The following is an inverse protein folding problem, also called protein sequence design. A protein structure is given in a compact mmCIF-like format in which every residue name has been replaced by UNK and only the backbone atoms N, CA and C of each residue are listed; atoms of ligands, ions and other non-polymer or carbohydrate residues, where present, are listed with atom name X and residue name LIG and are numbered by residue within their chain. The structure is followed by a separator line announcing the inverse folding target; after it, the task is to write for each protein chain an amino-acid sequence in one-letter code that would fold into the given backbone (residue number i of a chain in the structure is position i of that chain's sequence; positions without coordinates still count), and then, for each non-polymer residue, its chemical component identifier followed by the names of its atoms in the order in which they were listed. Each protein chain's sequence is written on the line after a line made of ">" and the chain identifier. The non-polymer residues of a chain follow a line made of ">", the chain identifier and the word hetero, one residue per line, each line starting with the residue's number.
data_IF_899666659131
#
_entry.id   IF_899666659131
#
_cell.length_a   1.000
_cell.length_b   1.000
_cell.length_c   1.000
_cell.angle_alpha   90.00
_cell.angle_beta   90.00
_cell.angle_gamma   90.00
#
_symmetry.space_group_name_H-M   'P 1'
#
loop_
_entity.id
_entity.type
_entity.pdbx_description
1 polymer ?
#
# COMPACT_ATOMS: atom_id res chain seq x y z
N UNK A 1 19.94 9.71 8.84
CA UNK A 1 19.61 10.89 8.59
C UNK A 1 18.42 10.54 7.55
N UNK A 2 18.61 10.05 6.22
CA UNK A 2 18.15 10.01 5.26
C UNK A 2 16.43 9.00 5.89
N UNK A 3 16.75 8.12 6.37
CA UNK A 3 15.66 7.13 7.67
C UNK A 3 14.50 7.65 8.46
N UNK A 4 15.40 8.87 9.52
CA UNK A 4 14.69 9.40 10.02
C UNK A 4 13.78 10.77 9.34
N UNK A 5 14.71 11.45 8.48
CA UNK A 5 13.56 12.31 7.68
C UNK A 5 12.45 11.83 6.91
N UNK A 6 12.39 10.69 6.15
CA UNK A 6 11.80 9.74 6.09
C UNK A 6 10.57 9.49 6.96
N UNK A 7 10.84 8.90 7.96
CA UNK A 7 9.78 8.61 9.07
C UNK A 7 9.20 9.31 9.61
N UNK A 8 9.60 10.78 9.98
CA UNK A 8 8.93 12.24 9.78
C UNK A 8 7.64 12.26 9.28
N UNK A 9 7.78 12.42 7.94
CA UNK A 9 7.54 13.33 6.63
C UNK A 9 6.27 12.08 6.67
N UNK A 10 6.67 10.59 6.82
CA UNK A 10 5.37 9.60 7.03
C UNK A 10 4.59 9.72 7.66
N UNK A 11 4.90 9.96 9.58
CA UNK A 11 4.49 10.26 10.54
C UNK A 11 3.15 11.41 9.93
N UNK A 12 3.88 12.71 10.00
CA UNK A 12 3.06 13.50 9.52
C UNK A 12 2.15 13.62 8.31
N UNK A 13 2.03 12.48 7.10
CA UNK A 13 1.11 12.11 6.32
C UNK A 13 0.18 11.34 6.75
N UNK A 14 0.42 10.47 8.06
CA UNK A 14 -0.57 9.95 8.80
C UNK A 14 -1.14 10.64 9.22
N UNK A 15 -0.91 11.50 10.51
CA UNK A 15 -1.42 12.56 10.98
C UNK A 15 -2.56 13.75 10.32
N UNK A 16 -2.50 14.21 8.55
CA UNK A 16 -2.64 14.91 7.84
C UNK A 16 -3.86 13.91 7.27
N UNK A 17 -3.94 12.62 6.87
CA UNK A 17 -4.89 11.48 6.49
C UNK A 17 -6.22 12.24 6.69
N UNK A 18 -6.97 11.84 5.83
CA UNK A 18 -8.70 12.01 5.95
C UNK A 18 -9.15 10.19 5.98
N UNK A 19 -8.52 9.23 6.55
CA UNK A 19 -8.59 7.84 6.54
C UNK A 19 -9.47 7.21 5.92
N UNK A 20 -9.81 7.61 4.58
CA UNK A 20 -10.20 7.29 3.48
C UNK A 20 -9.70 5.73 2.73
N UNK A 21 -8.46 5.32 3.23
CA UNK A 21 -7.77 4.36 3.05
C UNK A 21 -8.40 2.76 3.87
N UNK A 22 -8.02 3.76 4.92
CA UNK A 22 -8.51 2.63 6.35
C UNK A 22 -9.77 2.24 6.03
N UNK A 23 -10.84 3.25 6.03
CA UNK A 23 -12.38 2.97 5.92
C UNK A 23 -12.95 2.19 4.61
N UNK A 24 -12.18 2.16 3.68
CA UNK A 24 -11.75 1.52 2.86
C UNK A 24 -11.64 -0.07 2.68
N UNK A 25 -10.72 -0.18 3.54
CA UNK A 25 -10.49 -1.90 4.80
C UNK A 25 -11.14 -2.38 5.00
N UNK A 26 -11.97 -1.41 6.16
CA UNK A 26 -12.54 -1.49 7.30
C UNK A 26 -14.54 -2.20 6.15
N UNK A 27 -14.58 -1.79 4.86
CA UNK A 27 -15.55 -1.97 4.00
C UNK A 27 -15.69 -3.02 3.88
N UNK A 28 -14.12 -3.52 3.43
CA UNK A 28 -14.14 -5.27 2.95
C UNK A 28 -14.33 -6.10 4.14
N UNK A 29 -14.67 -5.84 5.19
CA UNK A 29 -14.59 -6.94 6.23
C UNK A 29 -16.23 -7.75 6.58
N UNK A 30 -16.00 -8.72 6.05
CA UNK A 30 -17.44 -9.85 6.33
C UNK A 30 -18.30 -9.47 7.53
N UNK A 31 -19.55 -9.14 7.15
CA UNK A 31 -20.69 -8.37 7.78
C UNK A 31 -20.80 -8.84 9.30
N UNK A 32 -20.21 -10.14 9.13
CA UNK A 32 -20.74 -11.13 9.91
C UNK A 32 -19.58 -11.14 11.15
N UNK A 33 -18.28 -10.76 11.32
CA UNK A 33 -17.15 -10.18 11.49
C UNK A 33 -17.74 -9.01 12.58
N UNK A 34 -18.06 -7.97 11.55
CA UNK A 34 -18.34 -6.98 12.26
C UNK A 34 -19.73 -7.07 13.37
N UNK A 35 -20.41 -8.04 12.96
CA UNK A 35 -21.56 -8.03 14.09
C UNK A 35 -21.19 -9.13 15.05
N UNK A 36 -20.12 -9.97 14.98
CA UNK A 36 -19.94 -10.96 16.06
C UNK A 36 -18.30 -10.41 16.92
N UNK A 37 -18.12 -9.11 16.69
CA UNK A 37 -17.45 -8.22 17.43
C UNK A 37 -16.97 -8.01 19.01
N UNK A 38 -16.13 -9.05 19.35
CA UNK A 38 -16.44 -9.21 20.70
C UNK A 38 -17.01 -11.32 21.38
N UNK A 39 -17.43 -11.95 20.26
CA UNK A 39 -17.21 -13.00 20.54
C UNK A 39 -16.27 -13.82 19.61
N UNK A 40 -16.43 -14.83 20.70
CA UNK A 40 -15.54 -15.58 19.89
C UNK A 40 -14.90 -16.36 19.17
N UNK A 41 -15.82 -16.16 17.88
CA UNK A 41 -16.32 -16.67 16.69
C UNK A 41 -15.51 -15.46 15.98
N UNK A 42 -15.79 -13.90 16.16
CA UNK A 42 -15.40 -12.75 15.62
C UNK A 42 -13.64 -12.41 15.94
N UNK A 43 -13.70 -12.91 17.48
CA UNK A 43 -12.08 -13.15 17.54
C UNK A 43 -11.01 -14.29 16.97
N UNK A 44 -11.68 -15.88 16.54
CA UNK A 44 -11.04 -16.31 15.27
C UNK A 44 -10.86 -16.05 13.98
N UNK A 45 -11.81 -14.73 13.73
CA UNK A 45 -11.90 -14.81 12.51
C UNK A 45 -11.01 -13.49 12.42
N UNK A 46 -10.58 -12.61 13.33
CA UNK A 46 -9.94 -11.62 13.38
C UNK A 46 -8.34 -11.90 13.36
N UNK A 47 -7.85 -13.20 14.31
CA UNK A 47 -7.17 -14.19 14.24
C UNK A 47 -6.36 -14.98 13.48
N UNK A 48 -7.62 -15.06 12.15
CA UNK A 48 -7.22 -16.04 11.50
C UNK A 48 -6.69 -15.14 10.01
N UNK A 49 -7.24 -13.86 10.06
CA UNK A 49 -7.09 -12.85 9.14
C UNK A 49 -5.49 -12.33 9.56
N UNK A 50 -5.10 -12.48 10.93
CA UNK A 50 -3.88 -11.56 10.84
C UNK A 50 -3.28 -12.66 10.48
N UNK A 51 -3.12 -13.72 10.82
CA UNK A 51 -2.14 -15.05 10.91
C UNK A 51 -1.24 -15.40 9.83
N UNK A 52 -2.71 -15.17 8.36
CA UNK A 52 -2.68 -15.59 7.35
C UNK A 52 -1.50 -14.34 6.47
N UNK A 53 -1.81 -12.79 6.90
CA UNK A 53 -1.35 -12.17 6.56
C UNK A 53 0.14 -11.95 6.67
N UNK A 54 0.44 -12.17 8.33
CA UNK A 54 1.82 -12.25 8.90
C UNK A 54 2.65 -13.82 8.27
N UNK A 55 2.00 -15.19 8.06
CA UNK A 55 2.55 -15.85 7.44
C UNK A 55 2.91 -15.62 6.13
N UNK A 56 2.36 -15.34 5.59
CA UNK A 56 2.33 -14.68 3.74
C UNK A 56 3.48 -14.07 3.62
N UNK A 57 2.92 -13.10 4.50
CA UNK A 57 4.73 -11.52 4.33
C UNK A 57 5.93 -11.87 5.14
N UNK A 58 6.17 -13.15 5.81
CA UNK A 58 6.79 -13.57 6.45
C UNK A 58 7.63 -15.01 5.75
N UNK A 59 6.80 -15.40 4.98
CA UNK A 59 7.30 -16.59 3.49
C UNK A 59 7.59 -15.78 2.44
N UNK A 60 6.85 -14.28 2.36
CA UNK A 60 7.62 -14.06 0.48
C UNK A 60 8.99 -13.17 1.49
N UNK A 61 8.95 -12.71 2.38
CA UNK A 61 10.62 -12.00 3.09
C UNK A 61 11.42 -13.13 2.91
N UNK A 62 11.20 -14.34 3.71
CA UNK A 62 12.25 -15.28 3.30
C UNK A 62 12.66 -15.65 2.26
N UNK A 63 11.79 -15.94 1.65
CA UNK A 63 12.08 -16.72 0.15
C UNK A 63 12.34 -14.81 -0.63
N UNK A 64 12.51 -14.17 -0.26
CA UNK A 64 13.13 -12.79 -1.28
C UNK A 64 12.38 -12.19 -2.21
N UNK A 65 10.68 -12.81 -1.72
CA UNK A 65 10.14 -12.40 -3.22
C UNK A 65 9.51 -10.94 -2.58
N UNK A 66 9.15 -9.94 -4.05
CA UNK A 66 8.81 -8.47 -3.50
C UNK A 66 7.60 -8.90 -2.99
N UNK A 67 6.89 -8.53 -1.69
CA UNK A 67 5.27 -8.33 -1.16
C UNK A 67 4.71 -6.89 -1.09
N UNK A 68 3.40 -6.64 -1.36
CA UNK A 68 2.95 -5.98 -0.90
C UNK A 68 1.88 -6.17 0.71
N UNK A 69 1.77 -5.18 1.60
CA UNK A 69 1.42 -6.02 2.90
C UNK A 69 -0.42 -5.05 2.75
N UNK A 70 -0.62 -4.19 1.91
CA UNK A 70 -1.81 -4.21 1.45
C UNK A 70 -2.55 -5.22 0.62
N UNK A 71 -1.81 -6.21 -0.22
CA UNK A 71 -2.63 -6.58 -0.79
C UNK A 71 -2.76 -7.77 -0.01
N UNK A 72 -1.53 -8.29 1.05
CA UNK A 72 -1.88 -9.34 1.87
C UNK A 72 -2.88 -9.56 2.85
N UNK A 73 -3.19 -8.48 3.27
CA UNK A 73 -4.48 -7.66 4.28
C UNK A 73 -5.84 -8.13 3.84
N UNK A 74 -6.00 -7.21 2.17
CA UNK A 74 -7.24 -7.36 1.25
C UNK A 74 -7.25 -9.02 1.37
N UNK A 75 -6.35 -9.85 0.29
CA UNK A 75 -6.40 -10.90 0.01
C UNK A 75 -7.08 -12.04 1.73
N UNK A 76 -6.35 -11.57 2.73
CA UNK A 76 -6.57 -12.34 4.02
C UNK A 76 -8.40 -11.94 4.46
N UNK A 77 -8.69 -10.59 4.12
CA UNK A 77 -10.04 -9.98 4.65
C UNK A 77 -11.02 -11.01 3.70
N UNK A 78 -10.53 -11.32 2.29
CA UNK A 78 -11.51 -11.99 1.51
C UNK A 78 -11.67 -13.48 1.99
N UNK A 79 -10.44 -13.58 2.16
CA UNK A 79 -10.12 -15.38 2.08
C UNK A 79 -11.05 -15.75 3.47
N UNK A 80 -10.90 -15.10 4.42
CA UNK A 80 -11.93 -15.15 5.88
C UNK A 80 -13.27 -15.40 5.43
N UNK A 81 -13.26 -14.44 4.91
CA UNK A 81 -14.68 -14.03 4.16
C UNK A 81 -15.31 -15.12 3.44
N UNK A 82 -14.78 -15.82 3.02
CA UNK A 82 -15.44 -16.92 1.60
C UNK A 82 -14.87 -18.27 3.24
N UNK A 83 -14.00 -18.29 4.11
CA UNK A 83 -13.96 -19.41 4.54
C UNK A 83 -14.76 -19.53 5.61
N UNK A 84 -15.55 -18.39 6.22
CA UNK A 84 -16.64 -18.36 7.00
C UNK A 84 -18.20 -18.84 6.52
N UNK A 85 -17.97 -18.16 5.04
CA UNK A 85 -19.92 -18.59 4.36
C UNK A 85 -19.96 -20.12 4.45
N UNK A 86 -18.31 -21.12 3.78
CA UNK A 86 -18.33 -21.87 3.58
C UNK A 86 -18.74 -22.52 5.02
N UNK A 87 -18.17 -22.79 5.84
CA UNK A 87 -18.47 -23.22 7.17
C UNK A 87 -19.37 -22.84 7.66
N UNK A 88 -20.19 -22.59 7.13
CA UNK A 88 -21.93 -21.78 7.52
C UNK A 88 -22.97 -22.94 6.72
N UNK A 89 -22.20 -23.27 5.20
CA UNK A 89 -22.83 -23.97 3.97
C UNK A 89 -23.64 -23.26 3.50
N UNK A 90 -23.49 -22.11 3.35
CA UNK A 90 -23.29 -20.74 2.47
C UNK A 90 -22.76 -20.44 1.21
N UNK A 91 -23.04 -20.55 -0.02
CA UNK A 91 -22.52 -20.04 -0.75
C UNK A 91 -21.01 -18.97 -0.55
N UNK A 92 -19.83 -19.76 -0.50
CA UNK A 92 -18.47 -19.29 -0.69
C UNK A 92 -18.60 -16.98 -0.86
N UNK A 93 -19.27 -17.16 -1.71
CA UNK A 93 -19.52 -15.57 -2.63
C UNK A 93 -20.04 -14.65 -1.66
N UNK A 94 -21.13 -15.02 -0.44
CA UNK A 94 -21.61 -14.75 0.21
C UNK A 94 -21.00 -13.73 1.49
N UNK A 95 -20.03 -14.19 1.34
CA UNK A 95 -19.00 -13.85 2.93
C UNK A 95 -18.35 -12.44 2.58
N UNK A 96 -18.56 -12.36 1.55
CA UNK A 96 -17.58 -11.19 0.78
C UNK A 96 -18.30 -9.80 0.12
N UNK A 97 -18.31 -8.28 0.56
CA UNK A 97 -18.55 -7.34 -0.90
C UNK A 97 -17.81 -7.31 -1.84
N UNK A 98 -18.36 -7.93 -3.10
CA UNK A 98 -17.85 -8.02 -4.38
C UNK A 98 -17.84 -6.77 -4.97
N UNK A 99 -18.48 -5.32 -4.68
CA UNK A 99 -18.66 -4.84 -4.81
C UNK A 99 -17.63 -3.67 -4.53
N UNK A 100 -17.36 -3.77 -3.39
CA UNK A 100 -15.70 -3.32 -2.40
C UNK A 100 -14.82 -3.75 -3.37
N UNK A 101 -14.78 -5.21 -3.36
CA UNK A 101 -13.63 -6.14 -3.66
C UNK A 101 -13.02 -5.76 -4.99
N UNK A 102 -13.70 -5.29 -5.81
CA UNK A 102 -13.93 -5.34 -7.49
C UNK A 102 -13.45 -4.13 -7.62
N UNK A 103 -13.80 -3.20 -6.91
CA UNK A 103 -13.22 -1.35 -6.51
C UNK A 103 -11.83 -1.98 -6.81
N UNK A 104 -11.33 -1.97 -5.13
CA UNK A 104 -10.53 -2.54 -5.17
C UNK A 104 -9.09 -2.98 -5.78
N UNK A 105 -9.69 -3.95 -6.56
CA UNK A 105 -9.29 -5.19 -7.69
C UNK A 105 -8.53 -3.84 -8.77
N UNK A 106 -10.39 -3.33 -9.31
CA UNK A 106 -9.57 -2.01 -10.37
C UNK A 106 -8.52 -1.52 -9.84
N UNK A 107 -8.51 -0.40 -9.39
CA UNK A 107 -7.86 0.14 -7.91
C UNK A 107 -6.40 -0.50 -8.42
N UNK A 108 -6.04 -1.62 -7.71
CA UNK A 108 -4.86 -2.05 -8.00
C UNK A 108 -3.92 -2.67 -8.92
N UNK A 109 -5.01 -2.76 -10.33
CA UNK A 109 -4.71 -3.31 -11.40
C UNK A 109 -4.43 -1.90 -11.96
N UNK A 110 -5.03 -0.73 -12.04
CA UNK A 110 -4.86 -0.04 -12.86
C UNK A 110 -3.44 1.18 -11.96
N UNK A 111 -3.64 1.05 -11.11
CA UNK A 111 -2.37 2.23 -10.10
C UNK A 111 -0.75 2.13 -10.67
N UNK A 112 -0.57 0.96 -10.86
CA UNK A 112 0.51 0.24 -11.57
C UNK A 112 1.21 1.04 -13.11
N UNK A 113 -0.34 0.73 -13.30
CA UNK A 113 -0.34 1.47 -15.16
C UNK A 113 -0.40 2.58 -14.65
N UNK A 114 -1.11 3.62 -14.53
CA UNK A 114 -1.33 4.72 -14.54
C UNK A 114 0.26 5.41 -14.04
N UNK A 115 1.23 4.92 -12.89
CA UNK A 115 2.05 5.49 -11.80
C UNK A 115 3.35 5.15 -13.22
N UNK A 116 3.42 4.11 -14.01
CA UNK A 116 3.96 4.51 -15.17
C UNK A 116 3.98 5.00 -15.99
N UNK A 117 2.70 4.89 -16.87
CA UNK A 117 2.87 5.93 -17.81
C UNK A 117 3.16 7.22 -17.50
N UNK A 118 2.81 7.75 -16.30
CA UNK A 118 2.99 9.48 -15.40
C UNK A 118 4.09 9.80 -15.87
N UNK A 119 4.91 8.07 -15.41
CA UNK A 119 6.54 8.46 -15.33
C UNK A 119 7.14 8.61 -16.09
N UNK A 120 6.87 7.92 -17.02
CA UNK A 120 7.53 7.74 -18.68
C UNK A 120 7.28 8.79 -19.16
N UNK A 121 6.06 9.61 -19.19
CA UNK A 121 5.62 10.93 -20.00
C UNK A 121 6.35 11.92 -18.94
N UNK A 122 6.78 11.99 -17.69
CA UNK A 122 7.64 12.91 -17.05
C UNK A 122 9.19 12.77 -17.87
N UNK A 123 9.59 11.49 -17.79
CA UNK A 123 10.68 11.55 -18.11
C UNK A 123 10.81 11.73 -19.29
N UNK A 124 10.10 11.53 -20.19
CA UNK A 124 10.42 11.98 -21.86
C UNK A 124 10.08 13.59 -22.05
N UNK A 125 9.29 14.04 -21.23
CA UNK A 125 9.23 15.20 -21.17
C UNK A 125 10.37 16.20 -20.58
N UNK A 126 10.88 15.72 -19.42
CA UNK A 126 11.90 16.57 -18.74
C UNK A 126 13.68 15.94 -19.74
N UNK A 127 13.86 14.86 -20.60
CA UNK A 127 14.39 14.61 -21.71
C UNK A 127 14.72 15.67 -22.64
N UNK A 128 13.25 16.13 -22.95
CA UNK A 128 13.30 17.01 -24.18
C UNK A 128 13.11 18.63 -23.32
N UNK A 129 13.25 18.97 -22.42
CA UNK A 129 12.81 20.37 -22.11
C UNK A 129 14.49 20.59 -21.36
N UNK A 130 14.41 19.23 -20.68
CA UNK A 130 15.93 19.83 -19.73
C UNK A 130 17.31 19.10 -20.73
N UNK A 131 18.01 19.84 -21.24
CA UNK A 131 19.16 19.85 -22.04
C UNK A 131 20.12 19.45 -21.28
N UNK A 132 20.79 19.29 -20.00
CA UNK A 132 21.15 19.62 -18.83
C UNK A 132 21.89 17.65 -18.61
N UNK A 133 22.76 17.70 -19.45
CA UNK A 133 23.34 16.40 -19.42
C UNK A 133 23.69 15.46 -18.44
N UNK A 134 24.38 16.34 -17.43
CA UNK A 134 24.78 16.49 -15.97
C UNK A 134 23.60 15.35 -15.04
N UNK A 135 22.44 15.74 -15.55
CA UNK A 135 21.16 14.67 -14.89
C UNK A 135 20.69 13.51 -15.65
N UNK A 136 21.39 13.13 -16.36
CA UNK A 136 21.20 11.88 -17.23
C UNK A 136 22.56 10.68 -17.50
N UNK A 137 23.12 11.33 -16.84
CA UNK A 137 24.99 10.64 -16.66
C UNK A 137 24.91 10.09 -14.98
N UNK A 138 25.15 8.86 -15.28
CA UNK A 138 25.60 8.28 -14.05
C UNK A 138 26.85 9.14 -13.10
N UNK A 139 26.49 9.36 -11.83
CA UNK A 139 27.98 9.62 -11.72
C UNK A 139 29.16 9.45 -11.38
N UNK A 140 29.95 9.83 -11.75
CA UNK A 140 31.43 9.34 -11.76
C UNK A 140 32.45 9.92 -10.70
N UNK A 141 32.47 9.01 -10.03
CA UNK A 141 33.40 8.85 -8.48
C UNK A 141 32.81 9.46 -7.14
N UNK A 142 32.73 9.89 -6.36
CA UNK A 142 31.78 10.11 -5.31
C UNK A 142 32.21 11.55 -5.05
N UNK A 143 31.80 12.22 -6.45
CA UNK A 143 31.83 13.26 -6.54
C UNK A 143 30.09 13.71 -6.40
N UNK A 144 29.27 14.53 -5.26
CA UNK A 144 27.85 15.00 -4.69
C UNK A 144 27.12 15.39 -5.88
N UNK A 145 25.99 15.45 -6.79
CA UNK A 145 25.40 16.40 -7.48
C UNK A 145 25.25 17.65 -7.21
N UNK A 146 25.01 18.42 -8.08
CA UNK A 146 25.06 19.87 -7.59
C UNK A 146 23.36 20.41 -6.58
N UNK A 147 24.05 21.40 -5.72
CA UNK A 147 23.26 21.39 -4.77
C UNK A 147 21.84 21.81 -4.97
N UNK A 148 21.60 22.34 -6.16
CA UNK A 148 20.05 22.06 -6.46
C UNK A 148 19.45 21.01 -7.13
N UNK A 149 19.95 20.38 -7.58
CA UNK A 149 19.66 18.74 -7.82
C UNK A 149 19.29 17.33 -6.67
N UNK A 150 20.33 17.90 -5.56
CA UNK A 150 20.09 17.58 -4.28
C UNK A 150 19.17 18.02 -3.19
N UNK A 151 18.38 19.55 -3.41
CA UNK A 151 17.39 20.76 -3.36
C UNK A 151 16.32 19.88 -3.54
N UNK A 152 16.21 19.31 -5.01
CA UNK A 152 15.26 19.16 -5.80
C UNK A 152 14.74 17.15 -5.44
N UNK A 153 15.78 16.84 -4.98
CA UNK A 153 15.86 14.96 -4.46
C UNK A 153 15.35 15.00 -3.47
N UNK A 154 15.58 15.95 -2.36
CA UNK A 154 15.06 16.38 -0.90
C UNK A 154 13.67 16.70 -0.92
N UNK A 155 13.29 17.20 -1.67
CA UNK A 155 11.72 17.64 -1.89
C UNK A 155 10.80 16.60 -2.50
N UNK A 156 11.09 15.99 -3.53
CA UNK A 156 10.76 14.97 -3.86
C UNK A 156 10.31 13.51 -3.24
N UNK A 157 11.72 13.60 -2.38
CA UNK A 157 11.80 12.16 -1.51
C UNK A 157 11.09 12.71 -0.23
N UNK A 158 11.02 13.82 0.18
CA UNK A 158 10.13 14.44 1.51
C UNK A 158 8.21 14.30 0.57
N UNK A 159 8.22 14.75 -0.54
CA UNK A 159 6.86 14.67 -1.04
C UNK A 159 6.21 12.88 -1.02
N UNK A 160 7.14 12.45 -1.85
CA UNK A 160 6.80 10.78 -1.58
C UNK A 160 6.66 10.03 -0.16
N UNK A 161 7.40 10.33 0.63
CA UNK A 161 7.12 10.12 2.20
C UNK A 161 6.17 10.05 2.59
N UNK A 162 5.61 11.76 2.42
CA UNK A 162 4.40 12.08 2.90
C UNK A 162 3.23 11.67 2.33
N UNK A 163 2.80 11.43 1.02
CA UNK A 163 1.63 10.69 0.17
C UNK A 163 2.20 9.18 0.99
N UNK A 164 3.26 8.46 1.19
CA UNK A 164 3.27 7.42 1.20
C UNK A 164 2.66 7.27 2.86
N UNK A 165 3.04 8.24 3.74
CA UNK A 165 2.49 8.20 5.17
C UNK A 165 0.66 7.95 5.17
N UNK A 166 0.24 9.34 4.04
CA UNK A 166 -0.94 9.30 3.94
C UNK A 166 -1.92 8.32 3.58
N UNK A 167 -1.27 7.31 2.70
CA UNK A 167 -1.80 6.25 2.15
C UNK A 167 -1.95 5.22 3.14
N UNK A 168 -0.51 4.72 2.86
CA UNK A 168 0.20 3.32 3.70
C UNK A 168 0.10 3.38 5.30
N UNK A 169 0.08 4.25 6.34
CA UNK A 169 0.45 4.59 7.38
C UNK A 169 -1.07 4.45 7.71
N UNK A 170 -2.02 5.08 7.10
CA UNK A 170 -3.86 4.42 8.00
C UNK A 170 -3.75 3.04 8.03
N UNK A 171 -3.34 1.83 7.79
CA UNK A 171 -3.07 0.55 7.54
C UNK A 171 -3.68 0.32 8.94
N UNK A 172 -2.38 0.98 9.77
CA UNK A 172 -2.55 0.78 11.36
C UNK A 172 -3.42 1.65 12.29
N UNK A 173 -4.15 1.81 12.06
CA UNK A 173 -5.26 2.87 12.44
C UNK A 173 -6.43 2.26 12.64
#
# INVERSE_FOLDING_TARGET
>A
VAVVWSGVFNFLGVLFSTGAVAFGIVSLLPVELILQVGSSAGFAMVFALLLAAIIWNLSTWWLGLPASSSHTLIGSIIGVGIANALMHGRDGTSGVDWTQASKVGYSLLFSPLIGFICAALLLLALRKLVKHKALYQAPVGNTPPPWWIRGLLIVTCTGVSFAHGSNDGQKGM
#
